data_IF_604018440228
#
_entry.id   IF_604018440228
#
_cell.length_a   1.000
_cell.length_b   1.000
_cell.length_c   1.000
_cell.angle_alpha   90.00
_cell.angle_beta   90.00
_cell.angle_gamma   90.00
#
_symmetry.space_group_name_H-M   'P 1'
#
loop_
_entity.id
_entity.type
_entity.pdbx_description
1 polymer ?
#
# COMPACT_ATOMS: atom_id res chain seq x y z
N UNK A 1 -20.99 -7.47 10.03
CA UNK A 1 -20.96 -7.12 8.70
C UNK A 1 -20.71 -7.78 7.24
N UNK A 2 -21.78 -8.27 6.30
CA UNK A 2 -21.01 -9.24 5.58
C UNK A 2 -20.85 -8.20 4.24
N UNK A 3 -19.81 -8.37 3.46
CA UNK A 3 -19.32 -7.76 2.43
C UNK A 3 -19.97 -8.64 1.15
N UNK A 4 -21.00 -9.77 1.13
CA UNK A 4 -20.89 -10.54 0.18
C UNK A 4 -21.47 -9.67 -0.99
N UNK A 5 -20.89 -10.19 -2.05
CA UNK A 5 -21.50 -9.48 -3.48
C UNK A 5 -20.72 -8.24 -3.89
N UNK A 6 -20.00 -7.86 -3.26
CA UNK A 6 -18.99 -6.79 -3.31
C UNK A 6 -17.48 -6.91 -3.00
N UNK A 7 -16.93 -6.06 -4.53
CA UNK A 7 -15.82 -6.01 -5.25
C UNK A 7 -14.64 -5.27 -4.10
N UNK A 8 -13.38 -5.41 -3.58
CA UNK A 8 -12.69 -4.40 -3.03
C UNK A 8 -11.55 -5.10 -3.61
N UNK A 9 -10.60 -3.84 -4.24
CA UNK A 9 -9.20 -3.73 -4.54
C UNK A 9 -8.47 -3.50 -3.64
N UNK A 10 -7.64 -4.14 -2.97
CA UNK A 10 -6.56 -3.98 -2.22
C UNK A 10 -4.96 -3.71 -2.71
N UNK A 11 -4.73 -2.16 -2.71
CA UNK A 11 -3.76 -1.88 -3.31
C UNK A 11 -2.51 -2.03 -2.38
N UNK A 12 -1.20 -2.81 -2.76
CA UNK A 12 -0.26 -3.48 -1.83
C UNK A 12 -0.53 -4.96 -0.79
N UNK A 13 -1.81 -5.62 -1.38
CA UNK A 13 -2.61 -6.28 -0.79
C UNK A 13 -1.13 -7.72 -0.85
N UNK A 14 -0.29 -7.89 -1.87
CA UNK A 14 0.57 -8.93 -1.09
C UNK A 14 1.54 -8.50 0.11
N UNK A 15 1.66 -7.58 0.67
CA UNK A 15 2.62 -6.95 1.76
C UNK A 15 1.53 -7.57 3.02
N UNK A 16 2.72 -7.55 4.18
CA UNK A 16 2.38 -8.10 5.75
C UNK A 16 1.24 -7.19 6.16
N UNK A 17 0.69 -6.47 6.18
CA UNK A 17 -0.47 -5.56 6.16
C UNK A 17 -1.85 -5.46 5.22
N UNK A 18 -1.51 -6.06 3.97
CA UNK A 18 -2.55 -5.96 2.81
C UNK A 18 -2.90 -7.26 3.05
N UNK A 19 -1.72 -8.38 3.41
CA UNK A 19 -2.09 -9.75 3.59
C UNK A 19 -3.04 -10.29 4.66
N UNK A 20 -3.45 -9.11 5.73
CA UNK A 20 -4.20 -9.11 6.91
C UNK A 20 -5.47 -8.44 6.57
N UNK A 21 -5.41 -7.52 5.58
CA UNK A 21 -6.76 -6.70 5.27
C UNK A 21 -7.28 -7.51 3.93
N UNK A 22 -6.59 -8.71 2.71
CA UNK A 22 -7.25 -9.53 1.75
C UNK A 22 -7.94 -10.28 2.85
N UNK A 23 -7.30 -11.02 3.69
CA UNK A 23 -7.94 -12.44 4.49
C UNK A 23 -8.67 -11.76 5.23
N UNK A 24 -9.32 -10.80 5.84
CA UNK A 24 -10.18 -9.95 6.23
C UNK A 24 -11.18 -9.76 5.88
N UNK A 25 -11.42 -8.62 4.53
CA UNK A 25 -11.92 -8.94 3.52
C UNK A 25 -12.99 -10.52 3.08
N UNK A 26 -12.13 -11.00 2.47
CA UNK A 26 -12.00 -12.43 1.99
C UNK A 26 -13.41 -13.13 3.31
N UNK A 27 -12.91 -13.43 4.65
CA UNK A 27 -13.66 -13.96 5.28
C UNK A 27 -14.89 -12.91 5.54
N UNK A 28 -14.93 -11.88 5.18
CA UNK A 28 -16.55 -10.49 4.94
C UNK A 28 -17.26 -11.30 3.91
N UNK A 29 -16.48 -12.36 3.21
CA UNK A 29 -17.06 -12.75 2.17
C UNK A 29 -17.29 -11.42 0.77
N UNK A 30 -16.34 -10.90 0.16
CA UNK A 30 -16.01 -10.12 -0.57
C UNK A 30 -15.11 -10.62 -1.68
N UNK A 31 -15.87 -10.22 -2.67
CA UNK A 31 -14.17 -10.38 -3.94
C UNK A 31 -13.04 -9.73 -3.51
N UNK A 32 -12.23 -10.13 -3.74
CA UNK A 32 -10.97 -9.04 -3.48
C UNK A 32 -9.74 -8.97 -4.67
N UNK A 33 -9.60 -8.27 -4.86
CA UNK A 33 -8.18 -8.04 -5.86
C UNK A 33 -7.08 -7.55 -5.75
N UNK A 34 -6.21 -8.12 -5.93
CA UNK A 34 -4.73 -7.99 -5.71
C UNK A 34 -4.14 -7.76 -6.60
N UNK A 35 -2.93 -6.90 -6.14
CA UNK A 35 -2.13 -6.36 -7.73
C UNK A 35 -0.36 -6.84 -7.12
N UNK A 36 0.40 -6.82 -8.26
CA UNK A 36 1.90 -7.40 -8.30
C UNK A 36 2.69 -7.13 -9.60
N UNK A 37 3.62 -6.70 -9.32
CA UNK A 37 4.49 -6.67 -10.63
C UNK A 37 5.64 -8.39 -11.03
N UNK A 38 5.12 -8.88 -10.01
CA UNK A 38 5.62 -10.87 -9.75
C UNK A 38 4.60 -11.55 -9.67
N UNK A 39 4.41 -12.44 -11.14
CA UNK A 39 3.54 -13.10 -11.20
C UNK A 39 3.81 -15.07 -9.83
N UNK A 40 5.35 -14.58 -9.46
CA UNK A 40 5.97 -15.71 -8.54
C UNK A 40 5.17 -15.41 -7.22
N UNK A 41 5.15 -13.80 -6.75
CA UNK A 41 4.33 -13.38 -5.52
C UNK A 41 2.95 -13.13 -5.35
N UNK A 42 2.38 -13.40 -6.60
CA UNK A 42 1.28 -13.60 -6.39
C UNK A 42 0.33 -14.75 -6.50
N UNK A 43 1.75 -15.98 -7.10
CA UNK A 43 1.12 -16.88 -6.84
C UNK A 43 1.28 -18.07 -5.01
N UNK A 44 2.28 -17.84 -4.67
CA UNK A 44 3.03 -17.81 -3.17
C UNK A 44 1.65 -17.24 -2.48
N UNK A 45 1.70 -15.63 -2.96
CA UNK A 45 0.55 -15.00 -1.99
C UNK A 45 -1.06 -15.77 -1.85
N UNK A 46 -1.33 -16.67 -2.74
CA UNK A 46 -3.08 -17.18 -3.43
C UNK A 46 -2.54 -18.36 -2.48
N UNK A 47 -0.96 -18.99 -2.77
CA UNK A 47 -0.81 -20.49 -2.17
C UNK A 47 -1.36 -19.87 -0.25
N UNK A 48 -0.55 -19.49 0.11
CA UNK A 48 -0.48 -18.90 1.56
C UNK A 48 -1.97 -18.64 2.13
N UNK A 49 -2.67 -18.26 1.08
CA UNK A 49 -4.35 -18.20 1.80
C UNK A 49 -5.53 -19.47 1.10
N UNK A 50 -4.30 -20.58 1.09
CA UNK A 50 -5.31 -21.64 0.60
C UNK A 50 -6.10 -21.29 -0.46
N UNK A 51 -5.69 -20.59 -1.75
CA UNK A 51 -6.56 -20.73 -3.04
C UNK A 51 -8.17 -20.04 -2.86
N UNK A 52 -7.93 -18.89 -1.93
CA UNK A 52 -9.81 -18.62 -2.02
C UNK A 52 -9.99 -18.16 -3.71
N UNK A 53 -11.63 -19.06 -3.67
CA UNK A 53 -12.09 -18.53 -4.98
C UNK A 53 -12.28 -17.17 -5.28
N UNK A 54 -12.44 -16.25 -4.48
CA UNK A 54 -13.20 -15.18 -4.42
C UNK A 54 -11.70 -13.86 -4.62
N UNK A 55 -10.03 -14.45 -4.54
CA UNK A 55 -8.83 -14.08 -4.59
C UNK A 55 -9.12 -13.72 -5.87
N UNK A 56 -8.88 -12.57 -6.63
CA UNK A 56 -8.57 -11.82 -8.12
C UNK A 56 -7.40 -11.54 -8.48
N UNK A 57 -5.76 -11.74 -8.41
CA UNK A 57 -4.52 -11.57 -8.66
C UNK A 57 -4.49 -10.99 -10.21
N UNK A 58 -3.82 -9.90 -10.05
CA UNK A 58 -3.35 -9.22 -11.09
C UNK A 58 -2.30 -8.96 -11.36
N UNK A 59 -1.37 -9.30 -12.51
CA UNK A 59 -0.09 -9.13 -12.92
C UNK A 59 -0.14 -7.65 -13.09
N UNK A 60 0.38 -6.72 -12.56
CA UNK A 60 0.68 -5.13 -13.03
C UNK A 60 0.99 -4.15 -11.90
N UNK A 61 0.79 -2.83 -12.24
CA UNK A 61 1.50 -1.93 -11.13
C UNK A 61 0.58 -0.55 -11.17
N UNK A 62 0.35 -0.12 -9.80
CA UNK A 62 -0.26 0.96 -9.82
C UNK A 62 0.51 2.20 -9.34
N UNK A 63 1.65 2.63 -10.09
CA UNK A 63 2.94 3.57 -10.04
C UNK A 63 2.53 3.91 -11.59
N UNK A 64 2.74 5.12 -11.22
CA UNK A 64 2.71 6.43 -12.52
C UNK A 64 3.27 5.80 -13.68
N UNK A 65 1.98 5.66 -14.85
CA UNK A 65 2.55 5.45 -16.55
C UNK A 65 2.26 3.88 -16.33
N UNK A 66 1.85 3.30 -15.27
CA UNK A 66 1.29 1.75 -15.27
C UNK A 66 0.25 1.53 -14.86
N UNK A 67 -0.56 2.45 -14.02
CA UNK A 67 -2.00 2.25 -13.37
C UNK A 67 -3.16 2.16 -14.33
N UNK A 68 -2.89 3.20 -14.88
CA UNK A 68 -3.90 3.32 -16.39
C UNK A 68 -4.17 1.77 -16.82
N UNK A 69 -3.16 1.25 -17.28
CA UNK A 69 -3.05 -0.16 -18.00
C UNK A 69 -3.58 -1.08 -16.97
N UNK A 70 -3.16 -1.20 -15.91
CA UNK A 70 -3.69 -2.55 -14.89
C UNK A 70 -4.80 -2.33 -14.50
N UNK A 71 -5.61 -1.25 -14.07
CA UNK A 71 -6.79 -0.86 -13.94
C UNK A 71 -7.40 -1.74 -14.84
N UNK A 72 -7.85 -1.00 -16.34
CA UNK A 72 -8.13 -1.11 -17.24
C UNK A 72 -8.56 -2.36 -17.30
N UNK A 73 -7.40 -3.30 -17.84
CA UNK A 73 -7.54 -4.64 -18.15
C UNK A 73 -8.14 -5.19 -17.00
N UNK A 74 -7.76 -4.85 -15.62
CA UNK A 74 -8.95 -5.78 -14.72
C UNK A 74 -10.70 -5.88 -14.83
N UNK A 75 -10.76 -4.45 -14.84
CA UNK A 75 -12.15 -3.43 -14.07
C UNK A 75 -13.18 -3.36 -15.72
N UNK A 76 -12.63 -4.03 -16.76
CA UNK A 76 -13.30 -3.89 -17.76
C UNK A 76 -14.15 -5.15 -17.52
N UNK A 77 -14.28 -6.74 -16.80
CA UNK A 77 -15.30 -7.46 -16.44
C UNK A 77 -16.04 -7.36 -15.07
N UNK A 78 -15.29 -6.39 -14.10
CA UNK A 78 -15.82 -6.78 -12.94
C UNK A 78 -15.90 -5.13 -12.01
N UNK A 79 -17.00 -5.32 -11.24
CA UNK A 79 -17.73 -4.30 -10.36
C UNK A 79 -16.48 -3.72 -9.72
N UNK A 80 -16.43 -2.81 -9.18
CA UNK A 80 -15.86 -2.31 -7.91
C UNK A 80 -16.00 -1.12 -7.07
N UNK A 81 -16.46 -1.72 -5.82
CA UNK A 81 -16.98 -1.40 -4.48
C UNK A 81 -16.26 -0.59 -4.01
N UNK A 82 -15.26 -1.13 -3.42
CA UNK A 82 -14.55 -0.48 -2.03
C UNK A 82 -12.63 -0.66 -2.63
N UNK A 83 -11.78 0.19 -2.01
CA UNK A 83 -10.88 0.26 -2.68
C UNK A 83 -10.27 0.77 -1.03
N UNK A 84 -9.23 -0.53 -0.90
CA UNK A 84 -7.98 -0.50 0.37
C UNK A 84 -6.42 0.05 -0.12
N UNK A 85 -6.10 1.43 0.15
CA UNK A 85 -5.08 1.66 -0.39
C UNK A 85 -3.90 1.35 0.45
N UNK A 86 -3.14 0.43 0.82
CA UNK A 86 -1.98 0.04 1.69
C UNK A 86 -0.81 0.24 1.22
N UNK A 87 -0.62 0.10 -0.61
CA UNK A 87 0.94 0.32 -0.67
C UNK A 87 1.94 1.24 -0.36
N UNK A 88 2.45 0.07 -0.12
CA UNK A 88 3.98 0.69 0.18
C UNK A 88 5.23 0.51 -0.83
N UNK A 89 5.64 1.62 -1.12
CA UNK A 89 7.11 1.83 -1.46
C UNK A 89 8.27 1.32 -0.63
N UNK A 90 9.67 0.79 -1.01
CA UNK A 90 10.76 0.88 -0.36
C UNK A 90 11.20 1.68 -0.73
N UNK A 91 11.74 2.49 0.10
CA UNK A 91 12.69 3.85 -0.05
C UNK A 91 13.94 3.45 1.04
N UNK A 92 14.30 2.75 1.59
CA UNK A 92 15.90 2.02 1.97
C UNK A 92 16.40 0.92 1.10
N UNK A 93 17.00 1.65 0.19
CA UNK A 93 17.53 0.67 -0.54
C UNK A 93 18.03 1.31 -2.49
N UNK A 94 19.24 0.91 -2.82
CA UNK A 94 19.34 2.06 -4.13
C UNK A 94 17.69 1.93 -4.87
N UNK A 95 17.32 3.03 -5.13
CA UNK A 95 16.25 3.43 -6.06
C UNK A 95 16.22 2.98 -7.27
N UNK A 96 15.81 1.65 -7.62
CA UNK A 96 16.14 0.95 -9.04
C UNK A 96 16.22 -0.40 -8.78
N UNK A 97 17.09 -0.94 -7.90
CA UNK A 97 17.57 -2.06 -7.46
C UNK A 97 16.80 -3.10 -6.60
N UNK A 98 15.87 -3.82 -7.07
CA UNK A 98 15.15 -4.95 -6.35
C UNK A 98 16.48 -5.62 -4.86
N UNK A 99 17.63 -5.36 -5.26
CA UNK A 99 18.72 -6.16 -4.24
C UNK A 99 19.05 -5.68 -2.85
N UNK A 100 18.14 -6.84 -1.70
CA UNK A 100 17.91 -6.61 -0.35
C UNK A 100 18.99 -6.68 0.17
N UNK A 101 20.05 -7.02 -0.68
CA UNK A 101 21.65 -7.42 -0.14
C UNK A 101 22.23 -5.99 0.40
N UNK A 102 22.25 -5.15 -0.16
CA UNK A 102 22.60 -3.71 -0.24
C UNK A 102 22.31 -2.74 0.75
N UNK A 103 22.17 -2.95 1.93
CA UNK A 103 22.22 -1.83 3.15
C UNK A 103 22.59 -1.51 3.42
N UNK A 104 24.18 -0.93 3.36
CA UNK A 104 25.12 -0.30 2.85
C UNK A 104 24.38 1.22 2.47
N UNK A 105 23.51 1.16 1.28
CA UNK A 105 22.97 2.97 1.18
C UNK A 105 21.79 2.97 1.47
N UNK A 106 21.09 2.44 2.87
CA UNK A 106 20.13 2.75 3.48
C UNK A 106 20.35 3.91 4.43
N UNK A 107 19.78 5.34 3.82
CA UNK A 107 19.69 6.01 4.35
C UNK A 107 18.72 6.34 6.10
N UNK A 108 19.27 6.17 7.13
CA UNK A 108 18.93 6.00 7.98
C UNK A 108 18.56 7.04 8.87
N UNK A 109 17.30 7.28 9.15
CA UNK A 109 16.76 8.39 9.92
C UNK A 109 17.27 8.12 11.42
N UNK A 110 18.02 8.93 11.83
CA UNK A 110 19.08 8.97 12.91
C UNK A 110 20.54 9.20 12.92
N UNK A 111 21.12 8.73 11.84
CA UNK A 111 23.01 9.38 11.60
C UNK A 111 22.75 10.93 11.24
N UNK A 112 23.05 11.62 12.31
CA UNK A 112 22.91 13.25 12.08
C UNK A 112 23.99 13.55 11.39
N UNK A 113 22.87 14.45 10.00
CA UNK A 113 24.07 14.83 8.78
C UNK A 113 23.87 13.49 7.54
N UNK A 114 23.44 12.20 7.71
CA UNK A 114 24.01 11.24 6.35
C UNK A 114 22.34 11.92 5.69
N UNK A 115 21.59 12.47 5.94
CA UNK A 115 20.49 12.11 5.15
C UNK A 115 20.81 13.91 4.08
N UNK A 116 20.96 15.28 5.00
CA UNK A 116 21.65 16.16 3.82
C UNK A 116 22.73 15.79 3.26
N UNK A 117 23.72 15.12 3.52
CA UNK A 117 25.13 15.00 2.70
C UNK A 117 24.93 13.58 1.71
N UNK A 118 23.90 13.21 1.70
CA UNK A 118 24.07 12.03 1.05
C UNK A 118 23.45 12.10 -0.56
N UNK A 119 22.48 13.16 -0.76
CA UNK A 119 21.36 13.53 -1.84
C UNK A 119 21.49 14.83 -2.22
N UNK A 120 21.84 14.96 -3.07
CA UNK A 120 21.88 16.23 -4.30
C UNK A 120 19.89 16.81 -4.21
N UNK A 121 19.57 17.76 -4.50
CA UNK A 121 18.07 18.43 -4.51
C UNK A 121 17.26 17.39 -5.25
N UNK A 122 18.08 16.75 -6.56
CA UNK A 122 17.66 16.74 -7.61
C UNK A 122 17.61 15.08 -7.55
N UNK A 123 18.32 14.62 -6.50
CA UNK A 123 18.16 13.29 -6.42
C UNK A 123 16.83 12.71 -5.48
N UNK A 124 16.68 13.85 -4.50
CA UNK A 124 15.66 14.25 -3.35
C UNK A 124 14.27 14.05 -4.08
N UNK A 125 13.80 14.52 -5.24
CA UNK A 125 12.64 15.08 -5.75
C UNK A 125 11.64 13.61 -5.71
N UNK A 126 12.41 12.79 -6.51
CA UNK A 126 11.56 11.53 -6.78
C UNK A 126 11.55 10.28 -5.84
N UNK A 127 12.51 10.19 -5.06
CA UNK A 127 12.31 9.24 -3.62
C UNK A 127 11.21 9.98 -2.64
N UNK A 128 11.13 11.40 -2.45
CA UNK A 128 10.15 12.28 -1.46
C UNK A 128 9.13 12.15 -1.75
N UNK A 129 8.45 11.73 -3.15
CA UNK A 129 7.17 11.72 -3.60
C UNK A 129 6.42 10.42 -4.05
N UNK A 130 7.94 9.65 -4.25
CA UNK A 130 7.36 7.82 -4.44
C UNK A 130 6.10 7.12 -3.75
N UNK A 131 5.49 7.72 -2.58
CA UNK A 131 4.64 6.45 -2.20
C UNK A 131 3.71 7.64 -2.48
N UNK A 132 3.75 8.84 -2.10
CA UNK A 132 2.44 9.90 -2.71
C UNK A 132 2.20 9.50 -4.11
N UNK A 133 3.02 9.50 -4.93
CA UNK A 133 2.83 9.43 -6.24
C UNK A 133 2.13 7.87 -6.81
N UNK A 134 2.24 6.92 -6.01
CA UNK A 134 1.96 5.65 -6.08
C UNK A 134 0.40 5.77 -5.60
N UNK A 135 0.18 6.58 -4.44
CA UNK A 135 -1.21 6.22 -3.87
C UNK A 135 -2.42 7.49 -4.75
N UNK A 136 -1.76 8.62 -5.51
CA UNK A 136 -2.20 9.46 -6.38
C UNK A 136 -2.52 8.97 -7.72
N UNK A 137 -1.86 7.95 -8.16
CA UNK A 137 -2.30 7.33 -9.30
C UNK A 137 -3.54 5.82 -8.95
N UNK A 138 -3.19 5.77 -8.21
CA UNK A 138 -4.02 4.26 -7.45
C UNK A 138 -5.47 5.02 -7.19
N UNK A 139 -5.21 6.45 -6.95
CA UNK A 139 -6.98 6.86 -6.48
C UNK A 139 -7.24 7.49 -7.76
N UNK A 140 -6.50 8.38 -8.73
CA UNK A 140 -7.21 8.36 -10.40
C UNK A 140 -7.49 7.85 -10.98
N UNK A 141 -6.73 6.25 -10.64
CA UNK A 141 -7.56 5.45 -11.66
C UNK A 141 -8.32 4.51 -11.29
N UNK A 142 -8.98 4.59 -10.24
CA UNK A 142 -9.62 3.54 -9.14
C UNK A 142 -10.79 4.61 -8.29
N UNK A 143 -10.68 5.62 -8.44
CA UNK A 143 -11.95 6.31 -7.77
C UNK A 143 -12.71 6.73 -8.63
N UNK A 144 -12.95 6.87 -9.83
CA UNK A 144 -13.84 6.98 -10.82
C UNK A 144 -14.40 5.68 -11.42
N UNK A 145 -13.88 4.59 -11.20
CA UNK A 145 -14.73 3.61 -11.60
C UNK A 145 -15.41 2.82 -10.44
N UNK A 146 -15.23 3.27 -9.40
CA UNK A 146 -16.07 2.84 -8.14
C UNK A 146 -17.30 3.17 -8.29
N UNK A 147 -18.07 1.84 -8.39
CA UNK A 147 -19.42 2.06 -8.56
C UNK A 147 -20.50 1.91 -7.24
N UNK A 148 -21.72 2.16 -7.29
CA UNK A 148 -22.52 2.23 -5.62
C UNK A 148 -23.67 0.85 -6.45
N UNK A 149 -22.96 -0.37 -6.88
CA UNK A 149 -24.15 -1.44 -7.29
C UNK A 149 -24.78 -1.81 -5.91
N UNK A 150 -24.03 -1.98 -4.33
CA UNK A 150 -24.70 -2.91 -3.43
C UNK A 150 -24.54 -1.83 -1.77
N UNK A 151 -24.57 -0.68 -2.41
CA UNK A 151 -24.47 0.14 -1.05
C UNK A 151 -23.45 1.07 -1.06
N UNK A 152 -22.73 1.33 0.13
CA UNK A 152 -22.05 2.63 0.19
C UNK A 152 -20.48 2.11 -0.18
N UNK A 153 -20.01 2.91 -0.87
CA UNK A 153 -19.08 2.52 -1.08
C UNK A 153 -18.21 3.41 -1.01
N UNK A 154 -16.29 3.12 -0.53
CA UNK A 154 -15.70 3.73 -0.13
C UNK A 154 -14.01 3.76 -0.74
N UNK A 155 -13.46 4.90 -0.43
CA UNK A 155 -11.83 4.44 -1.34
C UNK A 155 -11.41 4.88 0.35
N UNK A 156 -10.32 4.06 0.84
CA UNK A 156 -9.76 4.29 2.38
C UNK A 156 -8.17 3.90 2.14
N UNK A 157 -7.56 4.57 2.62
CA UNK A 157 -6.30 5.50 3.11
C UNK A 157 -5.89 4.45 4.40
N UNK A 158 -4.99 2.89 4.48
CA UNK A 158 -4.49 2.64 5.52
C UNK A 158 -2.80 3.06 5.32
N UNK A 159 -2.37 4.09 6.70
CA UNK A 159 -1.26 4.66 6.68
C UNK A 159 -0.75 4.22 8.29
N UNK A 160 0.65 4.27 8.60
CA UNK A 160 1.16 4.50 9.67
C UNK A 160 1.11 5.83 10.27
N UNK A 161 0.87 5.31 11.99
CA UNK A 161 0.91 6.61 12.49
C UNK A 161 2.00 7.03 13.59
N UNK A 162 3.15 5.93 13.05
CA UNK A 162 4.48 6.72 13.98
C UNK A 162 5.24 7.43 12.91
N UNK A 163 4.99 8.30 12.14
CA UNK A 163 5.12 9.54 11.71
C UNK A 163 5.55 10.86 12.90
N UNK A 164 6.39 11.55 13.32
CA UNK A 164 6.89 13.08 13.52
C UNK A 164 7.00 12.15 15.53
N UNK A 165 7.39 11.12 15.45
CA UNK A 165 8.34 10.99 16.74
C UNK A 165 9.48 10.60 16.95
N UNK A 166 9.58 11.47 18.57
CA UNK A 166 11.48 11.80 18.14
C UNK A 166 12.20 10.33 18.30
N UNK A 167 11.67 9.39 18.54
CA UNK A 167 12.72 7.98 18.86
C UNK A 167 12.13 6.67 17.47
N UNK A 168 11.18 7.50 16.59
CA UNK A 168 10.56 6.27 15.15
C UNK A 168 11.93 6.19 14.83
N UNK A 169 11.84 4.56 14.81
CA UNK A 169 13.08 3.94 13.84
C UNK A 169 12.49 4.19 12.05
N UNK A 170 12.05 5.33 11.95
CA UNK A 170 11.70 5.56 10.36
C UNK A 170 12.88 6.22 9.50
N UNK A 171 13.23 5.61 8.32
CA UNK A 171 14.41 6.58 7.45
C UNK A 171 13.53 7.98 7.26
N UNK A 172 14.51 9.15 7.30
CA UNK A 172 13.77 10.60 6.94
C UNK A 172 13.26 10.47 5.82
N UNK A 173 13.26 9.52 4.18
CA UNK A 173 12.46 9.54 3.51
C UNK A 173 11.25 8.92 3.71
N UNK A 174 11.50 7.73 4.98
CA UNK A 174 10.18 7.11 5.40
C UNK A 174 9.02 7.91 6.45
N UNK A 175 9.67 8.96 6.70
CA UNK A 175 8.82 10.00 7.57
C UNK A 175 8.16 10.80 6.33
N UNK A 176 9.15 11.38 5.59
CA UNK A 176 8.44 12.60 4.50
C UNK A 176 7.96 11.71 3.63
N UNK A 177 7.46 10.66 3.19
CA UNK A 177 6.65 10.02 2.40
C UNK A 177 5.58 9.94 2.79
N UNK A 178 5.75 9.19 4.24
CA UNK A 178 4.01 9.21 5.30
C UNK A 178 3.55 10.36 5.59
N UNK A 179 4.11 11.03 5.62
CA UNK A 179 3.41 13.07 5.87
C UNK A 179 2.95 13.37 4.26
N UNK A 180 3.27 13.06 3.22
CA UNK A 180 2.65 13.31 1.65
C UNK A 180 1.98 12.43 1.65
N UNK A 181 1.51 11.60 2.00
CA UNK A 181 0.15 10.46 2.04
C UNK A 181 -0.54 10.91 2.65
N UNK A 182 -0.50 11.52 3.89
CA UNK A 182 -1.58 12.06 5.03
C UNK A 182 -2.00 13.27 4.00
N UNK A 183 -0.88 13.87 3.52
CA UNK A 183 -1.28 15.49 2.75
C UNK A 183 -2.82 14.91 1.81
N UNK A 184 -2.06 14.03 0.71
CA UNK A 184 -2.98 13.20 -0.19
C UNK A 184 -4.55 13.09 0.18
N UNK A 185 -4.21 11.81 1.49
CA UNK A 185 -5.07 11.51 2.13
C UNK A 185 -6.70 12.99 2.67
N UNK A 186 -6.00 13.80 3.00
CA UNK A 186 -6.81 14.59 3.47
C UNK A 186 -6.90 16.03 2.30
N UNK A 187 -6.33 15.67 1.26
CA UNK A 187 -7.09 16.27 0.20
C UNK A 187 -7.91 16.02 -0.95
N UNK A 188 -8.18 14.59 -1.12
CA UNK A 188 -9.09 13.71 -1.54
C UNK A 188 -10.09 13.65 -0.40
N UNK A 189 -10.22 13.52 0.84
CA UNK A 189 -11.51 13.93 1.72
C UNK A 189 -12.07 14.58 1.36
N UNK A 190 -11.61 16.38 1.04
CA UNK A 190 -11.87 17.32 1.31
C UNK A 190 -12.47 17.73 -0.84
N UNK A 191 -12.18 17.35 -1.38
CA UNK A 191 -12.12 17.19 -2.57
C UNK A 191 -13.69 16.99 -3.06
N UNK A 192 -14.65 17.46 -3.62
CA UNK A 192 -15.96 17.76 -4.76
C UNK A 192 -15.81 15.64 -5.43
N UNK A 193 -15.84 15.16 -5.42
CA UNK A 193 -16.01 14.02 -6.27
C UNK A 193 -17.14 13.80 -6.91
N UNK A 194 -17.06 13.72 -8.28
CA UNK A 194 -18.61 13.41 -9.03
C UNK A 194 -19.31 12.30 -8.45
N UNK A 195 -19.29 11.11 -7.75
CA UNK A 195 -19.66 10.16 -7.11
C UNK A 195 -19.72 10.97 -5.31
N UNK A 196 -21.01 10.21 -4.50
CA UNK A 196 -20.76 10.31 -2.89
C UNK A 196 -19.88 9.17 -2.49
N UNK A 197 -18.21 9.34 -2.86
CA UNK A 197 -17.61 7.86 -2.05
C UNK A 197 -17.15 8.75 -1.07
N UNK A 198 -17.42 7.65 0.25
CA UNK A 198 -16.76 7.55 1.32
C UNK A 198 -15.46 7.31 1.27
N UNK A 199 -14.56 8.73 1.32
CA UNK A 199 -13.10 8.51 1.35
C UNK A 199 -12.97 8.87 2.98
N UNK A 200 -11.46 8.09 2.93
CA UNK A 200 -11.14 7.68 4.65
C UNK A 200 -9.69 7.46 4.47
N UNK A 201 -9.78 7.39 6.30
CA UNK A 201 -7.86 7.23 6.41
C UNK A 201 -8.04 6.53 7.66
N UNK A 202 -6.91 5.43 7.79
CA UNK A 202 -6.86 4.40 8.92
C UNK A 202 -5.43 5.00 9.09
N UNK A 203 -5.12 4.91 10.55
CA UNK A 203 -3.58 4.96 10.70
C UNK A 203 -2.89 3.94 11.49
N UNK A 204 -2.51 3.36 11.11
CA UNK A 204 -1.73 1.88 11.90
C UNK A 204 -0.92 2.60 13.14
N UNK A 205 -0.81 2.51 14.28
CA UNK A 205 0.56 2.76 15.33
C UNK A 205 1.21 1.71 15.53
N UNK A 206 0.47 0.34 15.56
CA UNK A 206 1.15 -0.84 16.06
C UNK A 206 1.99 -0.89 14.83
N UNK A 207 3.94 -1.45 15.15
CA UNK A 207 4.41 -2.35 14.58
C UNK A 207 3.74 -3.47 14.10
N UNK A 208 3.75 -3.69 12.93
CA UNK A 208 2.81 -4.76 12.22
C UNK A 208 4.50 -6.05 11.63
N UNK A 209 4.59 -7.00 12.33
CA UNK A 209 5.69 -7.69 11.86
C UNK A 209 5.40 -9.06 11.57
N UNK A 210 5.71 -9.91 10.64
CA UNK A 210 5.83 -11.29 9.96
C UNK A 210 6.42 -11.99 11.23
N UNK A 211 5.09 -13.03 11.17
CA UNK A 211 4.99 -13.74 12.50
C UNK A 211 6.94 -15.00 12.36
N UNK A 212 7.20 -15.34 11.13
CA UNK A 212 8.47 -15.43 11.33
C UNK A 212 9.34 -14.69 12.02
N UNK A 213 9.61 -13.48 11.79
CA UNK A 213 10.43 -12.39 12.33
C UNK A 213 10.20 -12.42 14.06
N UNK A 214 9.00 -12.83 14.54
CA UNK A 214 9.02 -12.82 16.18
C UNK A 214 9.34 -13.92 16.51
N UNK A 215 9.51 -15.01 16.05
CA UNK A 215 10.00 -16.26 16.88
C UNK A 215 11.57 -16.17 16.53
N UNK A 216 12.21 -15.49 15.67
CA UNK A 216 13.60 -14.75 15.28
C UNK A 216 13.99 -14.09 16.54
N UNK A 217 13.46 -13.19 16.90
CA UNK A 217 13.54 -12.51 18.37
C UNK A 217 13.21 -12.40 19.70
N UNK A 218 13.00 -13.66 19.64
CA UNK A 218 12.44 -14.17 21.19
C UNK A 218 13.76 -14.82 21.73
N UNK A 219 14.35 -14.56 22.97
CA UNK A 219 15.79 -14.85 23.71
C UNK A 219 15.52 -16.27 23.56
N UNK A 220 16.12 -16.79 23.06
CA UNK A 220 16.56 -18.25 23.26
C UNK A 220 16.29 -18.76 24.56
N UNK A 221 15.74 -19.02 25.54
CA UNK A 221 15.48 -19.08 26.77
C UNK A 221 16.55 -19.80 27.03
N UNK A 222 17.50 -19.32 27.76
CA UNK A 222 18.52 -20.01 28.93
C UNK A 222 18.06 -21.45 29.50
#
# INVERSE_FOLDING_TARGET
MSLANQTCWVVGGVGVIGRGITRGLLKAGATVIVNSRSEERLARFSEDLGHPERLVTIKGSLLPGYASKTVRQTLEAMPLDHVVAHGAVRYWGNFGTNDRRDESHMIQGGQRGSFLQSMSPEEFVGPASQLASLHFSAAQELIPRIQFSNGPSSYTFVTGDAGGHPKGKRSALGEINTHHVWGLAAALRNERLEKEINCREIRVRLPVNRPDKERRNQPRGK
#
